data_IF_552492169271
#
_entry.id   IF_552492169271
#
_cell.length_a   1.000
_cell.length_b   1.000
_cell.length_c   1.000
_cell.angle_alpha   90.00
_cell.angle_beta   90.00
_cell.angle_gamma   90.00
#
_symmetry.space_group_name_H-M   'P 1'
#
loop_
_entity.id
_entity.type
_entity.pdbx_description
1 polymer ?
#
# COMPACT_ATOMS: atom_id res chain seq x y z
N UNK A 1 -8.15 -11.15 22.81
CA UNK A 1 -7.27 -9.81 21.15
C UNK A 1 -8.15 -8.57 21.49
N UNK A 2 -7.46 -7.31 21.50
CA UNK A 2 -8.75 -6.24 21.72
C UNK A 2 -8.76 -6.16 19.80
N UNK A 3 -9.95 -6.24 19.26
CA UNK A 3 -10.39 -6.06 17.96
C UNK A 3 -9.85 -5.15 16.93
N UNK A 4 -8.47 -5.94 16.92
CA UNK A 4 -7.86 -5.02 15.18
C UNK A 4 -9.10 -4.27 14.89
N UNK A 5 -9.19 -2.44 14.59
CA UNK A 5 -10.09 -1.56 14.32
C UNK A 5 -9.40 -1.45 13.36
N UNK A 6 -10.92 -1.33 12.49
CA UNK A 6 -10.71 -1.19 10.64
C UNK A 6 -11.45 -2.22 9.92
N UNK A 7 -11.28 -1.73 8.88
CA UNK A 7 -11.67 -2.92 7.96
C UNK A 7 -10.16 -3.45 7.09
N UNK A 8 -10.38 -4.81 6.93
CA UNK A 8 -9.48 -5.79 6.52
C UNK A 8 -8.28 -5.78 7.34
N UNK A 9 -8.38 -6.01 8.65
CA UNK A 9 -7.02 -6.08 9.60
C UNK A 9 -6.13 -6.90 9.40
N UNK A 10 -5.77 -7.77 8.44
CA UNK A 10 -5.23 -8.71 8.37
C UNK A 10 -4.05 -8.37 7.08
N UNK A 11 -4.04 -6.78 6.56
CA UNK A 11 -3.12 -5.96 5.98
C UNK A 11 -1.91 -5.35 6.84
N UNK A 12 -2.60 -4.91 8.44
CA UNK A 12 -1.31 -5.14 9.60
C UNK A 12 -0.78 -5.94 9.94
N UNK A 13 -0.92 -7.36 9.52
CA UNK A 13 -0.26 -8.75 10.24
C UNK A 13 1.17 -8.48 9.42
N UNK A 14 2.36 -9.08 10.21
CA UNK A 14 3.57 -9.26 9.65
C UNK A 14 3.69 -10.23 8.16
N UNK A 15 3.24 -11.10 8.57
CA UNK A 15 2.87 -12.43 7.67
C UNK A 15 2.20 -11.54 6.22
N UNK A 16 1.22 -10.72 6.27
CA UNK A 16 0.74 -10.44 5.03
C UNK A 16 1.29 -9.40 3.99
N UNK A 17 2.39 -8.66 5.09
CA UNK A 17 3.37 -7.56 4.69
C UNK A 17 4.73 -8.56 4.11
N UNK A 18 5.04 -9.85 4.66
CA UNK A 18 5.95 -10.14 3.74
C UNK A 18 5.80 -10.79 2.95
N UNK A 19 4.39 -11.08 2.48
CA UNK A 19 3.99 -11.93 1.61
C UNK A 19 3.78 -11.14 -0.05
N UNK A 20 3.89 -9.66 -0.01
CA UNK A 20 4.05 -8.97 -1.10
C UNK A 20 5.10 -9.58 -2.05
N UNK A 21 4.36 -9.31 -3.43
CA UNK A 21 5.69 -9.96 -4.53
C UNK A 21 6.42 -8.70 -5.26
N UNK A 22 5.65 -7.51 -5.00
CA UNK A 22 6.58 -6.69 -5.42
C UNK A 22 7.50 -5.95 -5.05
N UNK A 23 8.68 -5.72 -5.42
CA UNK A 23 9.77 -5.13 -4.39
C UNK A 23 10.62 -3.89 -5.68
N UNK A 24 10.44 -2.87 -5.11
CA UNK A 24 11.10 -1.99 -5.95
C UNK A 24 12.60 -2.11 -6.06
N UNK A 25 12.76 -1.33 -7.34
CA UNK A 25 14.60 -1.58 -7.65
C UNK A 25 14.94 -0.27 -6.55
N UNK A 26 16.38 -0.69 -5.99
CA UNK A 26 17.10 0.46 -5.24
C UNK A 26 17.26 1.51 -5.61
N UNK A 27 17.22 1.99 -7.02
CA UNK A 27 17.41 3.41 -8.01
C UNK A 27 16.22 4.10 -8.29
N UNK A 28 14.94 3.76 -7.50
CA UNK A 28 13.39 4.00 -7.35
C UNK A 28 13.66 4.19 -6.19
N UNK A 29 13.55 6.43 -6.55
CA UNK A 29 13.85 6.80 -5.07
C UNK A 29 12.15 7.24 -4.38
N UNK A 30 11.41 7.85 -5.85
CA UNK A 30 10.08 8.22 -5.42
C UNK A 30 9.09 7.63 -6.03
N UNK A 31 8.47 6.92 -5.63
CA UNK A 31 6.53 6.83 -6.49
C UNK A 31 5.15 7.24 -6.01
N UNK A 32 5.11 8.28 -7.08
CA UNK A 32 4.08 9.17 -6.83
C UNK A 32 2.59 8.32 -7.15
N UNK A 33 1.55 8.08 -6.47
CA UNK A 33 0.56 7.22 -7.13
C UNK A 33 -0.32 8.16 -7.04
N UNK A 34 -1.48 8.70 -7.98
CA UNK A 34 -2.13 9.67 -8.20
C UNK A 34 -3.78 9.35 -8.13
N UNK A 35 -4.76 9.38 -7.54
CA UNK A 35 -5.94 8.28 -7.71
C UNK A 35 -6.89 9.34 -7.51
N UNK A 36 -8.21 9.31 -8.14
CA UNK A 36 -9.72 10.52 -8.04
C UNK A 36 -9.82 9.24 -6.70
N UNK A 37 -10.59 10.07 -5.25
CA UNK A 37 -11.66 9.54 -4.77
C UNK A 37 -12.94 9.23 -4.95
N UNK A 38 -13.04 10.12 -5.82
CA UNK A 38 -14.51 10.16 -6.48
C UNK A 38 -14.65 9.89 -8.03
N UNK A 39 -15.18 8.63 -8.44
CA UNK A 39 -15.66 8.55 -9.96
C UNK A 39 -15.06 7.26 -9.78
N UNK A 40 -16.05 6.46 -10.90
CA UNK A 40 -15.84 4.77 -10.81
C UNK A 40 -14.26 3.76 -11.67
N UNK A 41 -13.82 5.65 -12.26
CA UNK A 41 -12.90 5.15 -13.45
C UNK A 41 -11.50 5.24 -12.25
N UNK A 42 -11.38 5.35 -11.38
CA UNK A 42 -9.84 4.94 -10.30
C UNK A 42 -10.58 3.72 -9.05
N UNK A 43 -11.28 3.31 -9.69
CA UNK A 43 -11.92 1.89 -8.67
C UNK A 43 -10.40 0.99 -8.28
N UNK A 44 -9.72 0.23 -9.57
CA UNK A 44 -8.57 -0.50 -9.45
C UNK A 44 -7.60 0.39 -8.94
N UNK A 45 -7.20 1.10 -8.92
CA UNK A 45 -6.31 2.41 -8.25
C UNK A 45 -6.17 2.30 -7.04
N UNK A 46 -7.61 2.67 -6.53
CA UNK A 46 -7.78 2.76 -4.56
C UNK A 46 -7.67 1.56 -4.69
N UNK A 47 -8.56 0.28 -4.99
CA UNK A 47 -7.99 -1.15 -4.59
C UNK A 47 -6.51 -1.39 -4.58
N UNK A 48 -6.20 -1.13 -5.32
CA UNK A 48 -4.04 -1.18 -5.40
C UNK A 48 -3.67 -0.57 -4.55
N UNK A 49 -4.18 0.74 -4.27
CA UNK A 49 -3.54 1.63 -2.76
C UNK A 49 -3.65 0.95 -1.80
N UNK A 50 -4.95 0.40 -1.68
CA UNK A 50 -5.21 -0.47 -0.65
C UNK A 50 -4.83 -1.52 -0.05
N UNK A 51 -4.96 -2.26 -1.06
CA UNK A 51 -4.34 -3.69 -0.54
C UNK A 51 -2.26 -3.79 -0.71
N UNK A 52 -1.44 -2.96 -1.64
CA UNK A 52 -0.39 -3.18 -1.84
C UNK A 52 0.17 -1.87 -1.42
N UNK A 53 0.27 -1.31 -1.22
CA UNK A 53 1.06 -0.09 -0.80
C UNK A 53 1.40 -0.33 0.66
N UNK A 54 0.72 -1.09 1.33
CA UNK A 54 1.75 -1.17 3.00
C UNK A 54 2.91 -2.33 2.85
N UNK A 55 2.91 -3.35 2.07
CA UNK A 55 3.84 -4.05 1.62
C UNK A 55 4.57 -3.22 1.05
N UNK A 56 4.59 -2.84 0.05
CA UNK A 56 5.52 -1.54 -0.69
C UNK A 56 6.64 -1.14 0.32
N UNK A 57 5.98 -0.69 1.10
CA UNK A 57 6.09 0.41 2.04
C UNK A 57 7.35 -0.51 2.74
N UNK A 58 6.12 -1.24 3.84
CA UNK A 58 7.51 -2.29 4.62
C UNK A 58 8.83 -3.09 3.77
N UNK A 59 8.26 -3.13 2.94
CA UNK A 59 9.95 -3.92 1.75
C UNK A 59 10.86 -3.03 1.88
N UNK A 60 10.33 -1.28 1.59
CA UNK A 60 11.26 -0.43 1.85
C UNK A 60 10.96 0.46 2.74
N UNK A 61 11.65 1.06 3.35
CA UNK A 61 11.70 1.55 4.72
C UNK A 61 12.12 2.85 4.53
N UNK A 62 13.10 3.40 3.39
CA UNK A 62 13.33 4.53 2.99
C UNK A 62 12.99 5.18 2.10
N UNK A 63 11.47 4.70 1.10
CA UNK A 63 10.83 5.90 0.77
C UNK A 63 9.88 6.46 1.14
N UNK A 64 10.00 8.31 1.24
CA UNK A 64 9.09 8.93 1.19
C UNK A 64 8.01 8.52 0.60
N UNK A 65 7.05 8.06 0.66
CA UNK A 65 5.13 8.54 -0.54
C UNK A 65 4.95 9.42 0.01
N UNK A 66 4.71 9.88 -1.52
CA UNK A 66 3.93 11.46 -1.23
C UNK A 66 2.72 10.97 -1.75
N UNK A 67 1.48 11.45 -1.20
CA UNK A 67 0.09 10.72 -1.42
C UNK A 67 -0.61 12.34 -1.66
N UNK A 68 -1.00 12.02 -3.33
CA UNK A 68 -2.16 13.61 -3.90
C UNK A 68 -4.00 12.81 -4.17
#
# INVERSE_FOLDING_TARGET
MPFMKGNAPIRRTIKYLEAGKLILKDQIKIMTVNYNVKGNSHLGTRDFVFWYLPQIQYKKSTCSNIYF
#
